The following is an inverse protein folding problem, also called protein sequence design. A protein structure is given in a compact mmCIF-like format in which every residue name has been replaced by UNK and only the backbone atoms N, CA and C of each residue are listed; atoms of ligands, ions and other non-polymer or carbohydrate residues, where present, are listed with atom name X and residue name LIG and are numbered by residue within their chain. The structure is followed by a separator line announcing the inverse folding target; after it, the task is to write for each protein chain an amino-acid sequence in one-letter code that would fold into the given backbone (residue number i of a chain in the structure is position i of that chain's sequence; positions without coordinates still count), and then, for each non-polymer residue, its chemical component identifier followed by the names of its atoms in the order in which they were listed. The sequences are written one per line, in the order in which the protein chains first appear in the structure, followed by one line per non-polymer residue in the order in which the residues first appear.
data_IF_364840288365
#
_entry.id   IF_364840288365
#
_cell.length_a   1.000
_cell.length_b   1.000
_cell.length_c   1.000
_cell.angle_alpha   90.00
_cell.angle_beta   90.00
_cell.angle_gamma   90.00
#
_symmetry.space_group_name_H-M   'P 1'
#
loop_
_entity.id
_entity.type
_entity.pdbx_description
1 polymer ?
#
# COMPACT_ATOMS: atom_id res chain seq x y z
N UNK A 1 -41.35 28.44 -44.40
CA UNK A 1 -41.55 28.37 -43.11
C UNK A 1 -41.03 27.19 -42.54
N UNK A 2 -40.57 25.69 -43.42
CA UNK A 2 -40.48 24.24 -42.31
C UNK A 2 -38.95 24.41 -41.56
N UNK A 3 -37.61 25.15 -42.42
CA UNK A 3 -36.63 25.12 -42.15
C UNK A 3 -36.27 25.60 -41.09
N UNK A 4 -36.70 26.75 -40.58
CA UNK A 4 -36.78 27.22 -38.98
C UNK A 4 -37.62 26.21 -38.12
N UNK A 5 -38.44 25.40 -38.05
CA UNK A 5 -38.85 24.72 -37.47
C UNK A 5 -37.87 23.42 -36.47
N UNK A 6 -37.34 22.55 -38.01
CA UNK A 6 -36.29 22.04 -37.61
C UNK A 6 -35.18 22.10 -36.88
N UNK A 7 -34.83 23.58 -37.25
CA UNK A 7 -33.10 24.19 -36.54
C UNK A 7 -33.83 24.61 -35.08
N UNK A 8 -35.56 24.82 -34.64
CA UNK A 8 -36.05 24.59 -32.91
C UNK A 8 -35.91 23.43 -32.44
N UNK A 9 -36.03 22.53 -33.58
CA UNK A 9 -36.24 21.05 -32.99
C UNK A 9 -35.04 20.67 -32.54
N UNK A 10 -33.99 20.47 -33.13
CA UNK A 10 -32.91 20.58 -32.82
C UNK A 10 -32.27 20.85 -32.01
N UNK A 11 -32.56 22.30 -31.61
CA UNK A 11 -31.69 22.82 -30.70
C UNK A 11 -32.20 23.07 -29.48
N UNK A 12 -33.58 22.45 -28.85
CA UNK A 12 -34.96 21.74 -28.01
C UNK A 12 -34.40 20.85 -27.46
N UNK A 13 -33.78 19.78 -27.91
CA UNK A 13 -33.03 18.43 -28.37
C UNK A 13 -31.44 18.18 -27.11
N UNK A 14 -30.76 19.39 -28.09
CA UNK A 14 -30.02 19.70 -27.42
C UNK A 14 -29.72 19.95 -25.63
N UNK A 15 -30.42 20.55 -25.51
CA UNK A 15 -30.78 21.37 -23.88
C UNK A 15 -31.15 20.21 -23.08
N UNK A 16 -31.75 19.10 -23.24
CA UNK A 16 -32.16 17.82 -22.39
C UNK A 16 -30.87 16.97 -22.39
N UNK A 17 -30.12 16.96 -23.11
CA UNK A 17 -28.82 15.86 -22.65
C UNK A 17 -27.83 16.57 -21.36
N UNK A 18 -27.79 17.29 -20.79
CA UNK A 18 -26.65 18.37 -20.07
C UNK A 18 -26.90 17.70 -18.44
N UNK A 19 -28.53 16.59 -18.32
CA UNK A 19 -28.75 16.95 -16.72
C UNK A 19 -28.43 15.45 -16.37
N UNK A 20 -27.09 14.45 -16.55
CA UNK A 20 -27.40 12.97 -15.85
C UNK A 20 -25.42 13.30 -15.76
N UNK A 21 -24.70 13.32 -14.74
CA UNK A 21 -23.76 13.64 -13.96
C UNK A 21 -23.52 13.96 -12.82
N UNK A 22 -24.62 13.11 -11.71
CA UNK A 22 -24.39 12.85 -10.08
C UNK A 22 -23.80 11.57 -9.78
N UNK A 23 -22.38 12.15 -10.29
CA UNK A 23 -21.14 11.63 -10.14
C UNK A 23 -21.18 11.25 -8.43
N UNK A 24 -22.10 9.89 -8.08
CA UNK A 24 -21.83 9.83 -6.34
C UNK A 24 -20.70 9.62 -5.86
N UNK A 25 -20.13 10.67 -5.19
CA UNK A 25 -18.69 10.74 -4.38
C UNK A 25 -18.67 9.44 -3.28
N UNK A 26 -18.77 8.53 -4.03
CA UNK A 26 -18.16 7.32 -2.81
C UNK A 26 -16.86 7.85 -2.35
N UNK A 27 -17.00 8.54 -0.98
CA UNK A 27 -15.42 8.91 -0.32
C UNK A 27 -14.70 7.25 -0.56
N UNK A 28 -14.46 6.71 -0.90
CA UNK A 28 -13.23 5.42 -0.78
C UNK A 28 -12.30 5.78 -0.10
N UNK A 29 -12.04 6.11 1.54
CA UNK A 29 -10.69 6.08 1.93
C UNK A 29 -9.93 5.30 1.72
N UNK A 30 -9.19 5.38 0.90
CA UNK A 30 -7.95 4.53 0.56
C UNK A 30 -6.95 4.28 1.71
N UNK A 31 -7.37 3.17 2.21
CA UNK A 31 -6.76 2.35 3.64
C UNK A 31 -5.51 2.12 3.36
N UNK A 32 -4.35 1.57 3.95
CA UNK A 32 -3.41 0.87 3.56
C UNK A 32 -3.55 -0.80 3.89
N UNK A 33 -2.87 -1.39 2.55
CA UNK A 33 -3.52 -2.91 2.77
C UNK A 33 -2.87 -3.35 4.07
N UNK A 34 -3.92 -4.46 4.58
CA UNK A 34 -3.68 -5.42 5.69
C UNK A 34 -2.63 -6.57 5.12
N UNK A 35 -1.83 -6.90 6.40
CA UNK A 35 -0.92 -8.31 5.82
C UNK A 35 -1.24 -9.67 5.33
N UNK A 36 -2.49 -9.72 5.24
CA UNK A 36 -3.87 -10.73 5.11
C UNK A 36 -4.01 -10.79 3.44
N UNK A 37 -4.23 -9.17 2.95
CA UNK A 37 -4.43 -9.00 1.95
C UNK A 37 -3.38 -8.78 0.70
N UNK A 38 -2.65 -8.89 1.40
CA UNK A 38 -1.04 -8.91 0.35
C UNK A 38 -0.07 -10.55 0.12
N UNK A 39 -0.90 -11.14 1.42
CA UNK A 39 -0.48 -12.41 1.42
C UNK A 39 -1.54 -13.32 0.83
N UNK A 40 -2.49 -12.68 0.59
CA UNK A 40 -3.63 -13.49 -0.66
C UNK A 40 -2.97 -12.90 -2.26
N UNK A 41 -2.48 -12.29 -2.39
CA UNK A 41 -2.26 -11.65 -3.73
C UNK A 41 -0.89 -12.48 -3.78
N UNK A 42 -0.12 -12.41 -2.84
CA UNK A 42 1.43 -13.15 -2.61
C UNK A 42 1.69 -14.21 -1.46
N UNK A 43 1.32 -15.43 -1.68
CA UNK A 43 1.30 -16.42 -0.51
C UNK A 43 2.91 -15.87 -0.08
N UNK A 44 3.57 -15.92 -0.80
CA UNK A 44 5.20 -16.10 -0.50
C UNK A 44 5.83 -14.90 -0.04
N UNK A 45 4.95 -13.50 0.16
CA UNK A 45 5.66 -12.27 0.36
C UNK A 45 6.06 -12.10 1.80
N UNK A 46 7.14 -11.94 1.62
CA UNK A 46 8.02 -11.51 3.27
C UNK A 46 7.34 -10.28 4.11
N UNK A 47 6.36 -10.39 4.70
CA UNK A 47 6.11 -9.28 5.25
C UNK A 47 6.14 -9.17 6.92
N UNK A 48 6.23 -8.01 7.64
CA UNK A 48 5.68 -7.65 8.82
C UNK A 48 4.81 -6.41 9.16
N UNK A 49 4.11 -6.38 10.11
CA UNK A 49 3.01 -5.40 11.04
C UNK A 49 4.45 -4.61 11.70
N UNK A 50 4.59 -3.34 12.02
CA UNK A 50 5.02 -2.65 12.65
C UNK A 50 4.38 -1.31 13.09
N UNK A 51 3.90 -1.43 14.30
CA UNK A 51 2.67 -0.01 14.58
C UNK A 51 2.05 0.41 14.10
N UNK A 52 1.26 -1.10 13.30
CA UNK A 52 0.06 -0.57 12.65
C UNK A 52 0.24 -0.91 10.78
N UNK A 53 1.68 -0.36 10.78
CA UNK A 53 1.69 -0.40 9.29
C UNK A 53 2.58 -1.96 9.05
N UNK A 54 2.21 -2.31 7.86
CA UNK A 54 2.55 -3.55 7.14
C UNK A 54 3.76 -2.93 6.23
N UNK A 55 5.43 -3.76 6.51
CA UNK A 55 5.73 -3.35 5.98
C UNK A 55 6.34 -4.57 5.17
N UNK A 56 7.15 -4.63 3.94
CA UNK A 56 7.47 -5.73 2.79
C UNK A 56 8.60 -5.61 1.97
N UNK A 57 9.43 -6.78 2.18
CA UNK A 57 11.01 -6.47 1.22
C UNK A 57 10.65 -7.35 0.04
N UNK A 58 11.61 -6.93 -0.87
CA UNK A 58 11.78 -7.73 -2.69
C UNK A 58 11.16 -6.70 -3.00
N UNK A 59 10.52 -5.35 -3.07
CA UNK A 59 10.12 -4.23 -3.56
C UNK A 59 10.97 -3.76 -4.51
N UNK A 60 10.36 -3.70 -6.24
CA UNK A 60 11.82 -3.92 -7.09
C UNK A 60 12.37 -2.62 -7.02
N UNK A 61 12.23 -1.36 -6.67
CA UNK A 61 12.93 0.14 -6.86
C UNK A 61 14.03 -0.14 -5.60
N UNK A 62 13.62 -1.38 -4.64
CA UNK A 62 14.73 -0.90 -3.28
C UNK A 62 16.05 -1.68 -4.01
N UNK A 63 16.11 -2.18 -4.89
CA UNK A 63 17.68 -3.34 -5.53
C UNK A 63 18.41 -2.54 -5.51
N UNK A 64 18.29 -1.16 -5.85
CA UNK A 64 19.65 -0.38 -6.32
C UNK A 64 19.83 0.56 -5.18
N UNK A 65 18.74 0.73 -3.99
CA UNK A 65 18.91 1.63 -2.71
C UNK A 65 20.14 0.85 -2.35
N UNK A 66 20.88 2.08 -1.47
CA UNK A 66 21.80 1.79 -0.21
C UNK A 66 21.39 2.42 0.85
N UNK A 67 21.40 2.04 1.72
CA UNK A 67 20.92 2.33 3.35
C UNK A 67 21.67 2.10 4.66
N UNK A 68 21.63 3.42 5.39
CA UNK A 68 23.17 2.87 6.35
C UNK A 68 22.04 2.63 7.62
N UNK A 69 22.03 1.57 8.22
CA UNK A 69 21.46 1.25 9.75
C UNK A 69 21.66 2.33 10.75
N UNK A 70 20.38 2.62 11.19
CA UNK A 70 20.50 3.82 12.47
C UNK A 70 20.54 3.11 13.73
N UNK A 71 19.14 2.99 14.25
CA UNK A 71 18.56 2.45 15.61
C UNK A 71 18.20 1.10 15.63
N UNK A 72 17.94 -0.05 16.69
CA UNK A 72 16.99 -0.44 16.67
C UNK A 72 15.63 -0.34 17.24
N UNK A 73 14.65 -0.68 16.47
CA UNK A 73 13.39 -0.28 16.95
C UNK A 73 12.33 -1.11 17.35
N UNK A 74 12.93 -2.29 17.50
CA UNK A 74 12.07 -3.52 17.69
C UNK A 74 12.15 -5.03 17.26
N UNK A 75 12.19 -5.87 17.44
CA UNK A 75 11.80 -7.55 17.40
C UNK A 75 10.54 -7.77 17.05
N UNK A 76 11.01 -9.17 16.25
CA UNK A 76 9.43 -9.62 15.82
C UNK A 76 9.24 -10.50 16.83
N UNK A 77 7.96 -10.42 17.26
CA UNK A 77 7.07 -11.23 18.33
C UNK A 77 6.33 -12.65 18.09
N UNK A 78 6.04 -12.99 17.12
CA UNK A 78 5.68 -13.87 16.23
C UNK A 78 5.16 -14.16 14.69
N UNK A 79 5.55 -15.46 14.19
CA UNK A 79 5.72 -15.73 12.73
C UNK A 79 4.18 -17.07 12.91
N UNK A 80 3.68 -15.91 11.97
CA UNK A 80 2.01 -16.21 11.53
C UNK A 80 1.58 -15.67 9.89
N UNK A 81 0.77 -16.80 9.50
CA UNK A 81 0.22 -16.27 8.43
C UNK A 81 -0.94 -15.54 8.33
N UNK A 82 -1.45 -15.16 9.35
CA UNK A 82 -2.88 -14.10 9.79
C UNK A 82 -2.76 -13.80 11.24
N UNK A 83 -3.77 -12.57 11.30
CA UNK A 83 -4.09 -12.28 12.56
C UNK A 83 -3.22 -11.66 13.18
N UNK A 84 -1.89 -10.59 12.00
CA UNK A 84 -1.26 -9.32 12.16
C UNK A 84 -1.63 -8.91 13.48
N UNK A 85 -0.57 -8.40 14.06
CA UNK A 85 -0.63 -7.88 15.07
C UNK A 85 0.74 -7.40 15.16
N UNK A 86 1.50 -5.83 15.59
CA UNK A 86 2.37 -5.51 15.91
C UNK A 86 3.68 -6.21 16.37
N UNK A 87 4.44 -6.64 15.36
CA UNK A 87 5.47 -7.46 15.44
C UNK A 87 5.22 -8.78 15.08
N UNK A 88 4.57 -9.11 14.39
CA UNK A 88 3.98 -10.42 13.65
C UNK A 88 4.77 -10.17 12.21
N UNK A 89 5.32 -11.38 11.63
CA UNK A 89 5.96 -11.65 10.67
C UNK A 89 5.19 -12.92 9.50
N UNK A 90 5.30 -12.47 8.60
CA UNK A 90 4.79 -14.31 7.98
C UNK A 90 6.32 -15.12 7.64
N UNK A 91 7.17 -14.17 7.36
CA UNK A 91 8.41 -15.31 7.26
C UNK A 91 9.56 -15.23 8.43
N UNK A 92 9.64 -13.96 8.66
CA UNK A 92 10.80 -13.75 9.62
C UNK A 92 10.60 -14.31 11.22
N UNK A 93 11.39 -14.78 11.46
CA UNK A 93 11.35 -15.56 12.25
C UNK A 93 11.42 -14.70 13.60
N UNK A 94 10.39 -15.39 15.16
CA UNK A 94 10.98 -15.09 16.79
C UNK A 94 12.08 -14.01 17.03
N UNK A 95 12.10 -12.99 17.77
CA UNK A 95 13.92 -12.80 18.13
C UNK A 95 14.47 -11.64 16.86
N UNK A 96 13.94 -11.65 15.70
CA UNK A 96 14.62 -10.94 14.41
C UNK A 96 14.60 -9.60 14.88
N UNK A 97 15.55 -8.97 14.53
CA UNK A 97 15.46 -7.57 15.21
C UNK A 97 15.32 -6.60 13.79
N UNK A 98 15.05 -5.33 14.01
CA UNK A 98 14.33 -4.57 13.29
C UNK A 98 15.17 -2.93 13.35
N UNK A 99 15.55 -2.44 12.45
CA UNK A 99 16.15 -1.58 12.40
C UNK A 99 15.66 -0.35 11.83
N UNK A 100 15.90 0.96 12.48
CA UNK A 100 15.35 1.90 10.99
C UNK A 100 16.79 2.34 10.43
N UNK A 101 16.13 3.37 8.94
CA UNK A 101 17.41 3.51 8.51
C UNK A 101 17.79 5.15 8.57
N UNK A 102 18.90 5.67 8.32
CA UNK A 102 19.16 6.97 8.26
C UNK A 102 18.11 8.17 7.18
N UNK A 103 18.43 7.27 5.89
CA UNK A 103 18.09 8.04 4.78
C UNK A 103 16.09 8.79 4.84
N UNK A 104 15.52 7.37 5.45
CA UNK A 104 13.80 7.66 5.11
C UNK A 104 13.12 6.79 6.03
N UNK A 105 12.31 7.44 6.39
CA UNK A 105 11.34 6.89 7.41
C UNK A 105 10.53 5.81 6.96
N UNK A 106 9.99 5.68 6.08
CA UNK A 106 8.98 4.72 5.08
C UNK A 106 9.80 3.32 4.54
N UNK A 107 11.18 3.13 5.60
CA UNK A 107 11.79 1.82 5.59
C UNK A 107 12.30 1.55 6.90
N UNK A 108 12.25 0.07 6.88
CA UNK A 108 12.72 -0.42 7.64
C UNK A 108 14.01 -1.86 7.48
N UNK A 109 14.65 -2.48 8.23
CA UNK A 109 15.87 -3.51 7.76
C UNK A 109 16.16 -4.33 8.65
N UNK A 110 16.01 -5.17 8.10
CA UNK A 110 16.52 -6.39 9.19
C UNK A 110 18.04 -7.15 8.20
N UNK A 111 18.82 -7.39 9.49
CA UNK A 111 19.78 -8.54 9.04
C UNK A 111 20.09 -9.96 8.94
N UNK A 112 20.28 -10.77 8.09
CA UNK A 112 19.75 -11.86 8.14
C UNK A 112 21.18 -12.08 7.74
N UNK A 113 21.73 -13.36 8.52
CA UNK A 113 23.06 -14.03 7.75
C UNK A 113 24.00 -13.05 7.38
N UNK A 114 24.62 -11.72 8.09
CA UNK A 114 25.65 -10.71 7.34
C UNK A 114 24.90 -9.92 6.21
N UNK A 115 23.58 -9.98 5.79
CA UNK A 115 22.70 -9.26 4.68
C UNK A 115 21.86 -8.44 4.97
N UNK A 116 21.64 -7.21 4.88
CA UNK A 116 20.36 -6.05 4.48
C UNK A 116 19.27 -6.57 3.62
N UNK A 117 18.44 -6.52 4.60
CA UNK A 117 17.05 -6.73 4.00
C UNK A 117 16.34 -5.63 3.97
N UNK A 118 15.74 -5.12 2.98
CA UNK A 118 14.97 -4.07 3.40
C UNK A 118 13.77 -3.80 2.58
N UNK A 119 12.50 -3.38 3.98
CA UNK A 119 11.06 -3.37 4.20
C UNK A 119 11.01 -2.09 3.84
N UNK A 120 9.50 -1.96 2.98
CA UNK A 120 8.85 -0.92 2.63
C UNK A 120 7.36 -0.85 3.11
N UNK A 121 7.27 0.16 3.67
CA UNK A 121 6.33 0.46 4.54
C UNK A 121 4.87 0.76 2.92
N UNK A 122 3.96 0.19 3.44
CA UNK A 122 2.93 0.10 2.84
C UNK A 122 1.69 1.07 3.15
N UNK A 123 1.88 2.31 3.42
CA UNK A 123 0.97 3.73 3.59
C UNK A 123 0.09 4.17 3.20
N UNK A 124 -0.23 3.66 1.83
CA UNK A 124 -1.44 4.11 1.47
C UNK A 124 -2.01 2.79 0.62
N UNK A 125 -3.67 2.78 0.18
CA UNK A 125 -4.23 1.91 -0.52
C UNK A 125 -5.44 1.64 -1.57
#
# INVERSE_FOLDING_TARGET
MIRNIWFSLLLLLLTFSLCACQSVQYHYQSKPPSAEELLAMDQQADLFQWEGTVYETNVDWTTSLHVTKHQQVGVIQKTAAKNFEHGTASRLQKGTAIYSVKEREDLLIVELHGKTKIYVAHAEG
#
